data_IF_581125633869
#
_entry.id   IF_581125633869
#
_cell.length_a   1.000
_cell.length_b   1.000
_cell.length_c   1.000
_cell.angle_alpha   90.00
_cell.angle_beta   90.00
_cell.angle_gamma   90.00
#
_symmetry.space_group_name_H-M   'P 1'
#
loop_
_entity.id
_entity.type
_entity.pdbx_description
1 polymer ?
#
# COMPACT_ATOMS: atom_id res chain seq x y z
N UNK A 1 5.72 -25.22 12.94
CA UNK A 1 4.55 -25.56 11.90
C UNK A 1 5.28 -26.05 10.66
N UNK A 2 4.38 -26.54 9.69
CA UNK A 2 5.50 -27.18 8.34
C UNK A 2 4.35 -26.29 7.51
N UNK A 3 5.50 -25.91 6.02
CA UNK A 3 5.03 -25.07 4.97
C UNK A 3 5.40 -26.34 3.65
N UNK A 4 3.99 -26.87 2.94
CA UNK A 4 4.74 -28.04 2.12
C UNK A 4 5.32 -26.94 1.25
N UNK A 5 6.39 -27.50 0.46
CA UNK A 5 6.87 -26.79 -1.08
C UNK A 5 6.40 -27.44 -2.12
N UNK A 6 6.50 -26.94 -3.52
CA UNK A 6 6.31 -27.13 -4.74
C UNK A 6 7.26 -27.72 -4.97
N UNK A 7 7.66 -28.94 -5.27
CA UNK A 7 8.67 -29.95 -6.27
C UNK A 7 9.73 -30.05 -5.18
N UNK A 8 9.77 -29.97 -3.82
CA UNK A 8 10.59 -30.54 -2.47
C UNK A 8 9.76 -30.81 -1.38
N UNK A 9 11.05 -31.27 -0.10
CA UNK A 9 11.14 -31.12 1.19
C UNK A 9 9.82 -30.25 1.75
N UNK A 10 9.12 -30.85 2.77
CA UNK A 10 8.14 -29.91 3.70
C UNK A 10 9.16 -29.09 4.23
N UNK A 11 9.03 -27.41 4.63
CA UNK A 11 9.93 -26.61 5.84
C UNK A 11 9.42 -26.51 6.64
N UNK A 12 10.17 -26.56 7.80
CA UNK A 12 10.11 -26.35 9.49
C UNK A 12 10.42 -25.11 9.46
N UNK A 13 9.22 -23.81 10.14
CA UNK A 13 9.26 -22.91 10.40
C UNK A 13 8.21 -22.60 11.67
N UNK A 14 8.69 -21.10 11.71
CA UNK A 14 8.20 -20.84 13.22
C UNK A 14 6.62 -20.64 13.35
N UNK A 15 6.23 -21.09 13.85
CA UNK A 15 4.34 -21.07 14.60
C UNK A 15 4.30 -19.16 15.14
N UNK A 16 5.43 -18.99 15.39
CA UNK A 16 5.23 -17.35 15.51
C UNK A 16 5.03 -16.44 14.37
N UNK A 17 5.39 -17.01 13.08
CA UNK A 17 5.67 -16.63 12.38
C UNK A 17 4.34 -16.99 11.01
N UNK A 18 3.77 -17.92 11.50
CA UNK A 18 3.32 -18.64 9.96
C UNK A 18 2.10 -19.14 10.89
N UNK A 19 1.80 -19.30 12.05
CA UNK A 19 0.27 -19.88 12.94
C UNK A 19 0.05 -19.18 14.07
N UNK A 20 0.62 -17.58 13.74
CA UNK A 20 -0.69 -16.85 14.65
C UNK A 20 -1.54 -16.34 14.45
N UNK A 21 -2.64 -16.41 15.46
CA UNK A 21 -4.19 -15.76 15.32
C UNK A 21 -4.29 -14.58 14.30
N UNK A 22 -5.68 -14.37 13.72
CA UNK A 22 -5.91 -13.21 12.72
C UNK A 22 -6.29 -11.95 13.57
N UNK A 23 -5.56 -11.09 13.97
CA UNK A 23 -6.10 -9.68 14.49
C UNK A 23 -6.62 -8.90 13.33
N UNK A 24 -7.46 -9.24 13.03
CA UNK A 24 -8.25 -8.28 12.61
C UNK A 24 -8.13 -6.75 12.65
N UNK A 25 -8.33 -6.17 13.49
CA UNK A 25 -8.16 -4.70 14.27
C UNK A 25 -6.55 -4.07 13.77
N UNK A 26 -5.86 -5.21 14.15
CA UNK A 26 -4.18 -4.41 13.83
C UNK A 26 -4.38 -4.58 12.31
N UNK A 27 -4.46 -5.53 11.59
CA UNK A 27 -4.27 -5.69 10.07
C UNK A 27 -5.04 -4.87 9.32
N UNK A 28 -6.02 -4.08 9.73
CA UNK A 28 -6.90 -3.21 9.07
C UNK A 28 -6.10 -1.46 9.83
N UNK A 29 -5.70 -1.63 10.78
CA UNK A 29 -4.93 -0.04 11.60
C UNK A 29 -3.30 0.08 9.83
N UNK A 30 -3.06 -1.30 10.04
CA UNK A 30 -1.65 -0.85 9.39
C UNK A 30 -1.84 -0.76 7.74
N UNK A 31 -3.06 -1.83 7.28
CA UNK A 31 -3.45 -1.10 5.90
C UNK A 31 -3.81 0.45 5.66
N UNK A 32 -4.42 1.03 6.38
CA UNK A 32 -5.31 2.30 6.62
C UNK A 32 -3.96 2.89 6.27
N UNK A 33 -3.05 2.86 7.35
CA UNK A 33 -1.56 3.71 8.22
C UNK A 33 -1.19 3.24 6.59
N UNK A 34 -0.54 2.35 6.04
CA UNK A 34 0.27 2.55 4.61
C UNK A 34 -0.41 3.37 3.22
N UNK A 35 -2.10 2.68 2.92
CA UNK A 35 -2.62 3.43 1.99
C UNK A 35 -2.67 5.42 2.43
N UNK A 36 -2.69 5.47 3.87
CA UNK A 36 -2.89 7.07 4.16
C UNK A 36 -1.57 7.63 3.76
N UNK A 37 -0.30 6.80 3.99
CA UNK A 37 1.13 7.50 3.81
C UNK A 37 1.54 7.43 2.28
N UNK A 38 0.54 6.20 1.35
CA UNK A 38 0.63 6.60 0.04
C UNK A 38 0.09 8.11 -0.81
N UNK A 39 -1.05 8.97 -0.03
CA UNK A 39 -1.22 10.27 -0.52
C UNK A 39 -0.54 11.45 -0.71
N UNK A 40 -0.50 11.96 -1.90
CA UNK A 40 0.28 12.83 -1.59
C UNK A 40 -0.02 14.28 -1.26
N UNK A 41 -1.40 14.47 -1.11
CA UNK A 41 -1.92 15.60 -0.33
C UNK A 41 -1.84 16.85 -0.87
N UNK A 42 -1.41 17.07 -2.15
CA UNK A 42 -1.12 18.21 -3.20
C UNK A 42 -2.72 18.96 -3.43
N UNK A 43 -3.21 19.05 -2.70
CA UNK A 43 -4.02 20.83 -2.82
C UNK A 43 -4.17 21.92 -2.41
N UNK A 44 -4.77 22.63 -2.68
CA UNK A 44 -4.88 23.90 -2.05
C UNK A 44 -6.12 24.82 -3.00
N UNK A 45 -6.60 25.49 -2.09
CA UNK A 45 -8.03 26.75 -2.66
C UNK A 45 -7.21 27.96 -1.60
N UNK A 46 -7.92 29.40 -2.54
CA UNK A 46 -7.54 30.61 -1.91
C UNK A 46 -8.45 30.76 -0.83
N UNK A 47 -7.79 30.77 0.74
CA UNK A 47 -8.47 31.96 1.67
C UNK A 47 -9.16 33.27 1.13
N UNK A 48 -10.10 33.98 1.59
CA UNK A 48 -9.81 35.14 1.72
C UNK A 48 -9.05 36.65 1.44
N UNK A 49 -7.72 35.93 1.94
CA UNK A 49 -7.14 36.81 2.32
C UNK A 49 -6.01 36.52 0.71
N UNK A 50 -5.96 35.29 0.15
CA UNK A 50 -5.42 34.65 -0.85
C UNK A 50 -5.91 35.31 -2.37
N UNK A 51 -7.19 35.42 -2.28
CA UNK A 51 -7.97 36.14 -3.37
C UNK A 51 -7.40 37.23 -3.63
N UNK A 52 -6.87 37.76 -4.85
CA UNK A 52 -6.78 39.32 -5.69
C UNK A 52 -7.97 40.31 -5.46
N UNK A 53 -7.59 41.37 -5.27
CA UNK A 53 -8.39 42.81 -4.91
C UNK A 53 -8.91 42.79 -3.25
N UNK A 54 -10.32 43.07 -3.11
CA UNK A 54 -10.32 43.66 -2.30
C UNK A 54 -10.38 44.74 -1.34
N UNK A 55 -9.96 44.62 0.18
CA UNK A 55 -9.42 45.94 1.03
C UNK A 55 -9.99 46.79 1.41
N UNK A 56 -10.64 47.59 0.05
CA UNK A 56 -11.18 48.82 0.96
C UNK A 56 -12.82 48.08 0.84
N UNK A 57 -13.94 48.57 2.07
CA UNK A 57 -14.78 48.73 2.19
C UNK A 57 -15.71 48.36 0.63
N UNK A 58 -16.67 47.54 0.86
CA UNK A 58 -17.66 47.78 -0.69
C UNK A 58 -18.74 49.11 -0.51
N UNK A 59 -19.14 49.12 0.77
CA UNK A 59 -19.85 50.38 0.86
C UNK A 59 -20.25 51.12 2.58
N UNK A 60 -20.21 52.15 3.18
CA UNK A 60 -20.32 52.64 4.14
C UNK A 60 -21.56 51.96 4.58
N UNK A 61 -21.28 52.01 6.32
CA UNK A 61 -21.81 51.03 7.47
C UNK A 61 -23.12 50.67 7.76
N UNK A 62 -23.96 52.13 7.03
CA UNK A 62 -25.65 52.24 7.70
C UNK A 62 -25.80 53.59 6.53
N UNK A 63 -27.01 53.25 5.82
CA UNK A 63 -27.04 54.17 5.31
C UNK A 63 -27.29 54.17 4.15
N UNK A 64 -27.56 53.15 3.29
CA UNK A 64 -27.66 52.25 2.05
C UNK A 64 -28.62 51.28 1.41
N UNK A 65 -29.01 50.74 2.66
CA UNK A 65 -30.56 49.89 2.87
C UNK A 65 -30.03 48.37 1.83
N UNK A 66 -28.42 48.28 1.85
CA UNK A 66 -27.73 46.82 1.54
C UNK A 66 -27.45 46.52 3.24
N UNK A 67 -27.09 44.89 3.06
CA UNK A 67 -26.61 44.08 3.97
C UNK A 67 -25.49 44.51 4.31
N UNK A 68 -24.49 44.52 5.63
CA UNK A 68 -23.63 45.18 5.45
C UNK A 68 -21.96 43.95 4.87
N UNK A 69 -21.46 44.41 4.39
CA UNK A 69 -20.03 44.09 4.00
C UNK A 69 -19.01 44.30 3.77
N UNK A 70 -17.78 43.64 4.10
CA UNK A 70 -16.13 44.25 5.07
C UNK A 70 -15.81 43.74 3.49
N UNK A 71 -15.68 43.18 2.54
CA UNK A 71 -14.98 43.01 1.61
C UNK A 71 -15.42 42.37 0.45
N UNK A 72 -15.09 42.60 -0.98
CA UNK A 72 -15.38 41.93 -1.80
C UNK A 72 -14.86 40.34 -2.24
N UNK A 73 -13.75 40.19 -0.94
CA UNK A 73 -13.45 38.73 -1.24
C UNK A 73 -13.82 37.54 -0.07
N UNK A 74 -15.14 38.17 0.37
CA UNK A 74 -16.01 36.76 1.41
C UNK A 74 -16.47 35.75 0.66
N UNK A 75 -16.47 34.90 1.64
CA UNK A 75 -17.04 33.23 1.48
C UNK A 75 -18.44 33.37 0.71
N UNK A 76 -18.94 33.86 1.13
CA UNK A 76 -20.70 34.40 0.47
C UNK A 76 -20.81 35.25 -0.51
N UNK A 77 -19.43 36.06 -0.93
CA UNK A 77 -19.47 36.61 -2.41
C UNK A 77 -18.82 35.56 -3.42
N UNK A 78 -19.62 35.85 -4.89
CA UNK A 78 -19.12 35.13 -5.90
C UNK A 78 -17.56 35.80 -6.44
N UNK A 79 -16.87 34.87 -6.62
CA UNK A 79 -15.65 35.48 -7.00
C UNK A 79 -14.71 35.23 -5.39
N UNK A 80 -15.26 35.70 -4.05
CA UNK A 80 -14.53 35.58 -3.04
C UNK A 80 -13.90 33.91 -2.41
N UNK A 81 -13.29 34.06 -1.64
CA UNK A 81 -12.30 33.28 -1.32
C UNK A 81 -13.04 31.86 -0.82
N UNK A 82 -12.34 30.46 -0.32
CA UNK A 82 -12.98 29.35 0.23
C UNK A 82 -12.83 29.77 1.75
N UNK A 83 -13.97 29.53 2.60
CA UNK A 83 -14.05 29.38 4.08
C UNK A 83 -12.81 28.65 4.41
N UNK A 84 -13.05 27.54 4.64
CA UNK A 84 -11.97 26.14 5.00
C UNK A 84 -11.06 25.85 3.64
N UNK A 85 -10.67 26.60 2.86
CA UNK A 85 -9.61 26.33 1.83
C UNK A 85 -8.60 25.71 2.45
N UNK A 86 -8.25 24.56 1.75
CA UNK A 86 -7.22 23.61 1.76
C UNK A 86 -5.91 23.62 2.05
N UNK A 87 -4.95 23.31 2.06
CA UNK A 87 -3.61 23.34 2.33
C UNK A 87 -3.02 22.14 1.94
N UNK A 88 -1.66 22.00 1.53
CA UNK A 88 -1.11 21.26 1.25
C UNK A 88 -0.81 20.31 2.81
N UNK A 89 -0.73 19.18 2.72
CA UNK A 89 -0.66 18.65 4.20
C UNK A 89 -0.18 17.45 4.01
N UNK A 90 0.26 16.65 5.05
CA UNK A 90 0.87 15.11 5.38
C UNK A 90 -0.10 14.38 5.61
N UNK A 91 -0.61 12.96 5.16
CA UNK A 91 -1.30 12.28 5.62
C UNK A 91 -0.84 11.15 6.36
N UNK A 92 0.59 11.07 6.25
CA UNK A 92 1.04 10.13 7.44
C UNK A 92 0.41 9.66 8.49
N UNK A 93 0.07 8.38 8.82
CA UNK A 93 0.36 7.99 10.29
C UNK A 93 1.12 7.07 10.98
N UNK A 94 1.63 7.65 12.62
CA UNK A 94 2.88 6.59 13.14
C UNK A 94 1.85 5.30 13.12
N UNK A 95 2.41 4.55 12.81
CA UNK A 95 2.59 2.85 13.33
C UNK A 95 3.25 2.67 13.96
N UNK A 96 3.62 2.10 14.87
CA UNK A 96 4.71 1.69 15.95
C UNK A 96 5.80 0.05 15.27
N UNK A 97 6.79 0.08 15.30
CA UNK A 97 7.23 -0.73 14.80
C UNK A 97 7.02 -2.45 15.25
N UNK A 98 6.15 -2.56 16.32
CA UNK A 98 6.02 -3.73 17.01
C UNK A 98 4.60 -4.21 16.37
N UNK A 99 3.93 -3.36 15.78
CA UNK A 99 2.19 -3.51 15.13
C UNK A 99 2.53 -3.55 13.98
N UNK A 100 3.54 -2.91 13.10
CA UNK A 100 3.48 -3.24 11.91
C UNK A 100 4.30 -4.68 11.66
N UNK A 101 4.66 -5.43 12.80
CA UNK A 101 5.97 -7.13 12.46
C UNK A 101 4.80 -7.42 12.64
N UNK A 102 3.69 -7.67 14.06
CA UNK A 102 2.63 -8.24 14.29
C UNK A 102 1.55 -8.46 13.29
N UNK A 103 1.32 -7.17 12.30
CA UNK A 103 0.39 -7.03 11.28
C UNK A 103 0.77 -8.23 9.95
N UNK A 104 1.59 -7.95 9.80
CA UNK A 104 2.54 -9.00 8.72
C UNK A 104 2.58 -10.49 9.19
N UNK A 105 3.16 -10.88 10.35
CA UNK A 105 3.06 -11.95 10.79
C UNK A 105 1.29 -12.27 10.65
N UNK A 106 0.54 -11.68 11.10
CA UNK A 106 -0.78 -12.08 11.44
C UNK A 106 -1.66 -12.58 10.01
N UNK A 107 -0.83 -11.90 8.99
CA UNK A 107 -0.87 -11.44 6.82
C UNK A 107 -0.85 -12.89 6.86
N UNK A 108 0.47 -13.13 7.04
CA UNK A 108 1.32 -14.23 6.46
C UNK A 108 0.73 -15.34 7.02
N UNK A 109 -0.10 -15.70 8.34
CA UNK A 109 -0.51 -16.65 8.85
C UNK A 109 -1.67 -16.93 8.21
N UNK A 110 -2.38 -15.66 7.88
CA UNK A 110 -3.80 -16.11 6.84
C UNK A 110 -3.88 -16.32 6.08
N UNK A 111 -2.58 -16.26 5.20
CA UNK A 111 -2.41 -16.41 4.13
C UNK A 111 -2.18 -17.76 3.78
N UNK A 112 -1.39 -18.77 4.86
CA UNK A 112 -1.16 -19.91 5.27
C UNK A 112 -2.78 -20.80 5.43
N UNK A 113 -3.64 -20.46 6.27
CA UNK A 113 -4.75 -20.98 6.73
C UNK A 113 -5.56 -20.69 5.39
N UNK A 114 -5.74 -19.65 4.50
CA UNK A 114 -6.31 -19.83 2.99
C UNK A 114 -5.74 -20.21 2.28
N UNK A 115 -4.70 -21.54 2.48
CA UNK A 115 -3.99 -21.77 0.97
C UNK A 115 -3.72 -20.51 0.38
N UNK A 116 -3.37 -19.47 0.25
CA UNK A 116 -3.15 -18.61 -0.54
C UNK A 116 -1.49 -18.23 -0.66
N UNK A 117 -0.84 -18.67 0.19
CA UNK A 117 1.04 -19.07 -0.06
C UNK A 117 0.97 -20.17 -0.83
N UNK A 118 2.05 -19.67 -1.41
CA UNK A 118 2.34 -20.85 -2.05
C UNK A 118 3.91 -21.14 -2.07
N UNK A 119 4.93 -21.69 -1.31
CA UNK A 119 6.35 -22.03 -1.12
C UNK A 119 6.63 -23.15 -2.44
N UNK A 120 8.39 -22.43 -3.00
CA UNK A 120 8.69 -23.02 -4.22
C UNK A 120 10.02 -22.81 -3.76
N UNK A 121 10.81 -23.89 -4.09
CA UNK A 121 12.09 -24.12 -3.67
C UNK A 121 12.68 -23.02 -4.01
N UNK A 122 13.10 -22.58 -5.38
CA UNK A 122 13.49 -21.78 -6.36
C UNK A 122 12.38 -21.17 -7.75
N UNK A 123 12.51 -19.79 -7.91
CA UNK A 123 11.97 -18.96 -8.78
C UNK A 123 13.00 -18.18 -9.56
N UNK A 124 13.40 -18.59 -10.97
CA UNK A 124 14.33 -17.63 -11.33
C UNK A 124 14.01 -18.03 -13.15
N UNK A 125 13.83 -16.89 -13.71
CA UNK A 125 13.83 -16.85 -15.39
C UNK A 125 15.16 -17.06 -15.85
N UNK A 126 14.53 -17.59 -17.66
CA UNK A 126 16.44 -17.91 -18.25
C UNK A 126 17.03 -16.64 -18.53
N UNK A 127 15.80 -15.60 -19.21
CA UNK A 127 15.99 -14.61 -20.52
C UNK A 127 14.49 -13.93 -19.80
N UNK A 128 14.86 -12.04 -19.88
CA UNK A 128 13.75 -11.74 -19.60
C UNK A 128 12.78 -11.16 -20.93
N UNK A 129 12.46 -12.27 -20.33
CA UNK A 129 10.80 -12.90 -21.33
C UNK A 129 9.62 -12.47 -20.85
N UNK A 130 8.75 -12.52 -21.02
CA UNK A 130 6.99 -12.24 -20.11
C UNK A 130 6.62 -13.49 -20.59
N UNK A 131 6.58 -13.97 -21.98
CA UNK A 131 6.06 -15.00 -22.35
C UNK A 131 7.08 -16.54 -21.67
N UNK A 132 7.85 -16.52 -21.40
CA UNK A 132 8.48 -17.73 -20.11
C UNK A 132 8.12 -17.46 -19.14
N UNK A 133 7.95 -16.16 -18.51
CA UNK A 133 7.30 -16.23 -17.13
C UNK A 133 5.82 -16.71 -17.00
N UNK A 134 5.19 -15.87 -18.24
CA UNK A 134 3.90 -17.00 -18.26
C UNK A 134 3.39 -18.27 -18.06
N UNK A 135 4.67 -18.74 -19.30
CA UNK A 135 4.30 -20.33 -19.33
C UNK A 135 4.67 -20.89 -18.07
N UNK A 136 5.63 -20.12 -17.16
CA UNK A 136 5.89 -21.00 -15.61
C UNK A 136 4.51 -20.59 -14.74
N UNK A 137 4.57 -19.59 -14.85
CA UNK A 137 2.84 -19.51 -13.73
C UNK A 137 1.49 -20.20 -13.98
N UNK A 138 1.90 -20.51 -15.43
CA UNK A 138 0.67 -21.65 -15.92
C UNK A 138 0.98 -23.11 -15.85
N UNK A 139 1.85 -22.87 -15.67
CA UNK A 139 2.41 -24.30 -14.99
C UNK A 139 2.12 -24.67 -13.61
N UNK A 140 1.49 -23.63 -12.56
CA UNK A 140 1.69 -23.48 -11.74
C UNK A 140 0.23 -23.08 -11.40
N UNK A 141 -0.09 -22.85 -12.05
CA UNK A 141 -2.05 -22.46 -12.22
C UNK A 141 -2.12 -21.02 -11.38
N UNK A 142 -1.40 -20.14 -11.52
CA UNK A 142 -1.19 -18.59 -10.99
C UNK A 142 -1.48 -17.88 -11.98
N UNK A 143 -2.63 -16.91 -11.58
CA UNK A 143 -3.21 -16.30 -12.67
C UNK A 143 -3.00 -14.39 -12.04
N UNK A 144 -3.50 -14.18 -10.98
CA UNK A 144 -3.37 -12.67 -10.10
C UNK A 144 -1.97 -13.59 -8.92
N UNK A 145 -0.93 -12.83 -8.84
CA UNK A 145 -0.24 -13.21 -7.81
C UNK A 145 1.02 -12.25 -7.83
N UNK A 146 1.74 -12.53 -6.46
CA UNK A 146 2.38 -11.69 -6.01
C UNK A 146 3.36 -12.54 -5.64
N UNK A 147 5.01 -12.53 -6.29
CA UNK A 147 6.01 -13.14 -6.03
C UNK A 147 7.00 -12.15 -5.49
N UNK A 148 7.19 -13.17 -4.24
CA UNK A 148 8.15 -12.91 -3.42
C UNK A 148 9.22 -13.58 -3.36
N UNK A 149 10.66 -12.95 -3.52
CA UNK A 149 12.03 -13.47 -3.66
C UNK A 149 13.10 -12.97 -2.71
N UNK A 150 14.28 -13.46 -2.47
CA UNK A 150 14.83 -13.07 -1.41
C UNK A 150 15.66 -11.51 -1.51
N UNK A 151 15.74 -11.78 -3.14
CA UNK A 151 16.29 -10.26 -3.48
C UNK A 151 15.57 -10.51 -5.48
N UNK A 152 15.17 -9.29 -5.93
CA UNK A 152 14.45 -9.46 -7.19
C UNK A 152 15.74 -9.52 -8.60
N UNK A 153 15.79 -10.61 -8.82
CA UNK A 153 16.91 -10.65 -10.26
C UNK A 153 15.88 -9.80 -11.10
N UNK A 154 16.90 -9.12 -12.04
CA UNK A 154 16.58 -8.17 -13.26
C UNK A 154 15.96 -8.68 -14.09
N UNK A 155 16.00 -9.91 -14.52
CA UNK A 155 15.62 -10.45 -15.50
C UNK A 155 13.67 -11.31 -15.13
N UNK A 156 13.91 -11.83 -13.88
CA UNK A 156 12.35 -11.66 -12.79
C UNK A 156 11.43 -10.37 -12.81
N UNK A 157 12.39 -9.39 -12.60
CA UNK A 157 11.58 -7.88 -12.79
C UNK A 157 11.29 -7.75 -14.21
N UNK A 158 11.89 -7.44 -15.19
CA UNK A 158 11.96 -7.18 -16.55
C UNK A 158 10.48 -8.16 -17.28
N UNK A 159 10.61 -9.66 -16.78
CA UNK A 159 9.61 -9.91 -17.49
C UNK A 159 8.51 -9.83 -16.66
N UNK A 160 8.20 -9.67 -15.58
CA UNK A 160 7.01 -9.67 -15.11
C UNK A 160 6.36 -8.16 -15.20
N UNK A 161 7.31 -6.61 -15.04
CA UNK A 161 6.71 -5.73 -14.84
C UNK A 161 5.09 -5.56 -16.06
N UNK A 162 5.61 -6.04 -17.09
CA UNK A 162 4.18 -5.78 -18.42
C UNK A 162 3.09 -6.64 -18.02
N UNK A 163 3.10 -7.18 -17.08
CA UNK A 163 1.84 -8.05 -16.60
C UNK A 163 0.58 -7.40 -15.56
N UNK A 164 -0.33 -7.36 -16.17
CA UNK A 164 -1.28 -6.53 -14.98
C UNK A 164 -1.79 -7.30 -13.90
N UNK A 165 -1.41 -8.58 -13.42
CA UNK A 165 -1.40 -9.47 -12.61
C UNK A 165 -1.09 -10.10 -11.45
N UNK A 166 0.48 -9.37 -12.24
CA UNK A 166 1.48 -10.08 -11.90
C UNK A 166 2.13 -8.67 -11.14
N UNK A 167 3.17 -9.45 -9.56
CA UNK A 167 4.32 -8.29 -9.15
C UNK A 167 5.30 -9.20 -8.44
N UNK A 168 6.71 -8.51 -8.58
CA UNK A 168 7.50 -8.89 -8.17
C UNK A 168 8.31 -8.20 -7.44
N UNK A 169 8.23 -8.39 -5.42
CA UNK A 169 8.67 -7.60 -4.91
C UNK A 169 10.17 -8.66 -3.93
N UNK A 170 11.16 -8.27 -3.56
CA UNK A 170 11.83 -8.35 -2.41
C UNK A 170 10.87 -8.85 -1.01
N UNK A 171 11.73 -9.21 0.17
CA UNK A 171 11.00 -9.42 1.74
C UNK A 171 10.89 -8.20 1.71
N UNK A 172 11.84 -7.20 1.36
CA UNK A 172 11.85 -5.86 2.12
C UNK A 172 10.77 -4.83 1.98
N UNK A 173 10.97 -5.14 0.74
CA UNK A 173 9.85 -4.03 -0.45
C UNK A 173 8.21 -4.56 -0.39
N UNK A 174 8.01 -5.67 0.35
CA UNK A 174 6.51 -6.70 1.02
C UNK A 174 6.21 -5.54 1.65
N UNK A 175 4.47 -5.23 1.23
CA UNK A 175 4.20 -4.32 2.21
C UNK A 175 2.38 -5.21 2.48
N UNK A 176 1.67 -4.73 3.83
CA UNK A 176 0.36 -4.95 4.11
C UNK A 176 -0.56 -5.55 3.11
N UNK A 177 -0.65 -4.20 2.30
CA UNK A 177 -1.65 -4.18 1.15
C UNK A 177 -1.66 -5.16 -0.23
N UNK A 178 -0.09 -5.34 -0.25
CA UNK A 178 0.31 -6.03 -1.65
C UNK A 178 0.20 -7.33 -1.03
N UNK A 179 0.37 -7.99 0.02
CA UNK A 179 -0.11 -9.29 0.71
C UNK A 179 -1.11 -9.60 0.89
N UNK A 180 -2.04 -8.92 0.99
CA UNK A 180 -3.68 -8.56 1.00
C UNK A 180 -4.17 -8.82 -0.70
N UNK A 181 -3.77 -8.25 -0.98
CA UNK A 181 -4.36 -7.24 -2.04
C UNK A 181 -4.65 -8.98 -3.82
N UNK A 182 -3.14 -9.46 -3.58
CA UNK A 182 -2.70 -10.46 -4.87
C UNK A 182 -3.81 -11.44 -4.53
N UNK A 183 -4.42 -12.94 -5.25
CA UNK A 183 -5.03 -13.59 -5.49
C UNK A 183 -4.23 -14.91 -4.51
N UNK A 184 -3.06 -15.14 -4.98
CA UNK A 184 -1.91 -15.76 -4.36
C UNK A 184 -0.52 -14.95 -4.14
N UNK A 185 0.11 -15.73 -3.59
CA UNK A 185 1.52 -14.93 -2.97
C UNK A 185 2.20 -16.46 -3.02
N UNK A 186 3.41 -16.46 -4.08
CA UNK A 186 4.11 -17.18 -4.27
C UNK A 186 5.51 -16.55 -3.88
N UNK A 187 6.07 -17.60 -2.71
CA UNK A 187 7.16 -17.22 -2.07
C UNK A 187 8.81 -18.40 -2.03
N UNK A 188 9.41 -17.82 -2.15
CA UNK A 188 10.43 -19.09 -2.13
C UNK A 188 10.95 -19.15 -1.17
N UNK A 189 11.94 -20.26 -1.23
CA UNK A 189 12.28 -20.74 0.50
C UNK A 189 13.43 -19.86 1.27
N UNK A 190 13.99 -19.22 0.13
CA UNK A 190 14.82 -18.17 0.64
C UNK A 190 14.22 -16.89 1.58
N UNK A 191 13.04 -16.19 0.70
CA UNK A 191 12.22 -15.40 0.92
C UNK A 191 11.89 -15.90 2.19
N UNK A 192 11.14 -17.01 2.97
CA UNK A 192 10.64 -17.59 4.03
C UNK A 192 11.55 -17.46 4.96
N UNK A 193 12.82 -18.03 4.82
CA UNK A 193 13.87 -18.07 6.33
C UNK A 193 13.88 -16.27 6.23
N UNK A 194 13.95 -15.46 5.44
CA UNK A 194 14.29 -13.98 5.55
C UNK A 194 12.81 -13.10 6.18
N UNK A 195 11.54 -13.80 6.23
CA UNK A 195 10.55 -13.57 6.30
C UNK A 195 10.65 -13.94 8.30
N UNK A 196 11.18 -14.93 8.23
CA UNK A 196 11.31 -15.65 9.98
C UNK A 196 12.18 -14.25 10.57
N UNK A 197 13.33 -14.30 9.85
CA UNK A 197 14.52 -13.34 10.57
C UNK A 197 13.57 -11.81 10.91
N UNK A 198 13.00 -10.94 10.21
CA UNK A 198 12.36 -10.28 10.10
C UNK A 198 11.52 -9.76 11.21
N UNK A 199 10.45 -10.82 11.14
CA UNK A 199 9.59 -11.04 12.14
C UNK A 199 9.63 -11.71 13.29
N UNK A 200 10.34 -12.00 13.90
CA UNK A 200 10.73 -13.11 14.76
C UNK A 200 10.78 -11.35 15.94
#
# INVERSE_FOLDING_TARGET
>A
MQLNVNGAQAIEVSERTFGSEFNETLVHQAVVAYMAGGRQGTRAQKTRSEVSGGGKKPWRQKGTGRARAGTIRSPIWRGGGTTFAAKPQDHSQKLNKKMYRAALRSILSELVRLDRLVVVADFAVDAPKTKGLVSKLDGLGLKDVLIVTDGVDENLYLAARNLAHVDVRDVQGSDPVSLIAYDKVLVTVSAVKKFEELLA
#
